data_IF_464068966654
#
_entry.id   IF_464068966654
#
_cell.length_a   1.000
_cell.length_b   1.000
_cell.length_c   1.000
_cell.angle_alpha   90.00
_cell.angle_beta   90.00
_cell.angle_gamma   90.00
#
_symmetry.space_group_name_H-M   'P 1'
#
loop_
_entity.id
_entity.type
_entity.pdbx_description
1 polymer ?
#
# COMPACT_ATOMS: atom_id res chain seq x y z
N UNK A 1 -39.62 -51.73 -20.01
CA UNK A 1 -38.76 -51.30 -18.80
C UNK A 1 -37.11 -50.51 -19.03
N UNK A 2 -37.10 -48.94 -19.15
CA UNK A 2 -35.72 -48.95 -18.72
C UNK A 2 -35.89 -46.88 -18.89
N UNK A 3 -35.76 -46.84 -17.20
CA UNK A 3 -36.30 -45.51 -16.76
C UNK A 3 -34.57 -44.78 -16.89
N UNK A 4 -34.45 -43.93 -17.52
CA UNK A 4 -32.70 -42.98 -17.90
C UNK A 4 -33.07 -42.12 -16.28
N UNK A 5 -32.69 -42.49 -15.67
CA UNK A 5 -32.27 -41.30 -14.50
C UNK A 5 -31.12 -40.39 -14.88
N UNK A 6 -31.14 -39.12 -15.33
CA UNK A 6 -30.68 -38.03 -15.37
C UNK A 6 -29.97 -37.65 -14.19
N UNK A 7 -28.95 -37.94 -14.02
CA UNK A 7 -28.22 -37.68 -12.27
C UNK A 7 -27.71 -36.25 -12.44
N UNK A 8 -28.30 -35.26 -11.80
CA UNK A 8 -28.03 -34.00 -12.06
C UNK A 8 -27.00 -33.82 -10.86
N UNK A 9 -25.61 -34.13 -11.23
CA UNK A 9 -24.39 -33.52 -10.70
C UNK A 9 -24.38 -32.28 -10.15
N UNK A 10 -24.59 -32.10 -9.28
CA UNK A 10 -24.33 -30.66 -8.11
C UNK A 10 -22.97 -30.87 -8.11
N UNK A 11 -22.22 -30.07 -9.10
CA UNK A 11 -20.94 -29.57 -8.93
C UNK A 11 -20.59 -28.34 -7.90
N UNK A 12 -20.66 -28.54 -6.53
CA UNK A 12 -20.80 -27.62 -5.23
C UNK A 12 -19.51 -27.33 -6.31
N UNK A 13 -18.92 -26.41 -6.72
CA UNK A 13 -17.60 -26.16 -6.47
C UNK A 13 -17.78 -24.96 -5.21
N UNK A 14 -16.99 -25.57 -4.59
CA UNK A 14 -16.40 -24.92 -3.19
C UNK A 14 -15.30 -23.89 -3.63
N UNK A 15 -15.95 -22.87 -4.15
CA UNK A 15 -15.30 -21.63 -4.14
C UNK A 15 -14.33 -21.38 -3.24
N UNK A 16 -12.90 -21.76 -3.65
CA UNK A 16 -12.05 -21.49 -2.62
C UNK A 16 -11.83 -20.12 -2.07
N UNK A 17 -12.11 -19.92 -0.96
CA UNK A 17 -12.51 -18.56 -0.48
C UNK A 17 -11.00 -17.96 -0.47
N UNK A 18 -10.76 -16.86 -1.00
CA UNK A 18 -9.49 -16.22 -1.48
C UNK A 18 -9.23 -15.83 -0.09
N UNK A 19 -8.02 -15.84 0.33
CA UNK A 19 -7.48 -15.39 1.60
C UNK A 19 -7.61 -14.10 1.76
N UNK A 20 -8.78 -13.99 2.06
CA UNK A 20 -9.58 -12.77 2.43
C UNK A 20 -9.07 -11.77 3.61
N UNK A 21 -8.14 -12.00 4.56
CA UNK A 21 -7.94 -11.57 5.82
C UNK A 21 -6.41 -10.54 5.35
N UNK A 22 -5.73 -10.98 4.77
CA UNK A 22 -4.30 -10.62 4.51
C UNK A 22 -4.65 -9.88 3.40
N UNK A 23 -5.59 -9.81 2.11
CA UNK A 23 -5.45 -9.26 1.51
C UNK A 23 -6.00 -7.81 1.93
N UNK A 24 -7.20 -8.15 2.93
CA UNK A 24 -8.20 -7.06 3.42
C UNK A 24 -7.01 -5.95 4.13
N UNK A 25 -5.81 -6.64 4.76
CA UNK A 25 -5.06 -6.03 5.97
C UNK A 25 -4.45 -5.24 4.57
N UNK A 26 -3.91 -5.75 3.42
CA UNK A 26 -2.69 -4.61 2.50
C UNK A 26 -3.55 -3.56 2.08
N UNK A 27 -4.90 -3.90 1.62
CA UNK A 27 -6.28 -2.68 1.48
C UNK A 27 -5.92 -2.09 2.46
N UNK A 28 -6.65 -2.05 3.29
CA UNK A 28 -6.60 -1.29 4.69
C UNK A 28 -4.78 -0.05 4.43
N UNK A 29 -4.19 -0.92 4.94
CA UNK A 29 -2.96 -0.48 5.14
C UNK A 29 -2.69 0.22 3.76
N UNK A 30 -2.52 -0.22 2.87
CA UNK A 30 -2.04 0.81 1.33
C UNK A 30 -3.33 2.14 1.45
N UNK A 31 -4.29 1.94 1.08
CA UNK A 31 -5.36 3.01 1.47
C UNK A 31 -5.17 3.83 2.73
N UNK A 32 -4.29 3.96 4.09
CA UNK A 32 -4.52 5.11 4.84
C UNK A 32 -2.91 5.52 4.70
N UNK A 33 -1.67 4.26 4.22
CA UNK A 33 -0.67 5.27 3.37
C UNK A 33 -0.77 6.15 2.24
N UNK A 34 -2.05 6.15 1.24
CA UNK A 34 -2.04 7.38 0.55
C UNK A 34 -2.97 8.57 1.04
N UNK A 35 -3.67 7.85 2.33
CA UNK A 35 -4.16 9.01 3.11
C UNK A 35 -3.17 10.07 4.21
N UNK A 36 -1.71 9.41 4.10
CA UNK A 36 -1.27 9.57 5.09
C UNK A 36 -0.57 11.12 4.10
N UNK A 37 0.05 10.38 2.76
CA UNK A 37 0.66 10.72 2.04
C UNK A 37 -0.17 11.89 0.81
N UNK A 38 -1.19 12.39 1.36
CA UNK A 38 -2.09 13.42 1.31
C UNK A 38 -1.95 14.11 2.10
N UNK A 39 -2.10 13.82 3.12
CA UNK A 39 -1.61 15.05 4.37
C UNK A 39 -0.12 15.60 3.81
N UNK A 40 0.70 14.68 3.83
CA UNK A 40 1.86 15.09 3.79
C UNK A 40 2.17 15.84 2.36
N UNK A 41 1.55 15.95 1.18
CA UNK A 41 1.63 16.50 0.33
C UNK A 41 0.69 18.21 0.70
N UNK A 42 -0.08 18.01 1.37
CA UNK A 42 -0.59 19.30 2.17
C UNK A 42 -0.19 19.92 3.08
N UNK A 43 0.61 19.49 4.01
CA UNK A 43 1.60 19.84 4.86
C UNK A 43 2.78 20.98 4.16
N UNK A 44 3.37 19.95 3.38
CA UNK A 44 3.95 20.41 2.68
C UNK A 44 3.83 21.66 1.54
N UNK A 45 3.01 22.18 0.85
CA UNK A 45 2.32 22.73 0.24
C UNK A 45 2.74 24.59 1.15
N UNK A 46 1.97 24.24 2.52
CA UNK A 46 2.28 25.30 3.63
C UNK A 46 3.47 25.39 3.84
N UNK A 47 4.37 24.75 4.19
CA UNK A 47 5.66 25.00 4.33
C UNK A 47 6.36 25.81 2.92
N UNK A 48 5.78 25.41 1.81
CA UNK A 48 6.45 26.09 0.74
C UNK A 48 6.03 27.63 0.79
N UNK A 49 4.49 27.54 1.10
CA UNK A 49 3.93 29.12 0.87
C UNK A 49 4.09 29.48 2.54
N UNK A 50 5.39 29.21 3.56
CA UNK A 50 5.99 30.14 4.46
C UNK A 50 4.82 29.73 5.44
N UNK A 51 3.92 29.04 5.58
CA UNK A 51 3.27 28.65 6.81
C UNK A 51 3.89 28.57 8.18
N UNK A 52 4.61 29.26 9.26
CA UNK A 52 5.62 29.00 9.98
C UNK A 52 4.72 28.04 11.13
N UNK A 53 5.16 27.25 11.56
CA UNK A 53 4.94 26.08 12.74
C UNK A 53 4.47 24.61 12.29
N UNK A 54 3.96 24.90 10.63
CA UNK A 54 3.57 23.49 9.89
C UNK A 54 4.74 22.49 9.47
N UNK A 55 6.35 22.74 10.13
CA UNK A 55 7.41 21.94 9.81
C UNK A 55 7.40 20.53 10.83
N UNK A 56 6.58 20.61 12.08
CA UNK A 56 6.47 19.57 13.27
C UNK A 56 5.61 18.96 12.51
N UNK A 57 4.45 19.46 12.37
CA UNK A 57 3.20 18.53 11.72
C UNK A 57 3.23 17.98 10.40
N UNK A 58 4.28 18.50 9.95
CA UNK A 58 5.13 17.95 8.29
C UNK A 58 6.23 16.75 8.67
N UNK A 59 6.95 16.57 9.67
CA UNK A 59 7.85 16.01 10.48
C UNK A 59 7.16 15.00 11.44
N UNK A 60 6.05 14.94 11.99
CA UNK A 60 5.50 14.08 12.57
C UNK A 60 4.41 13.01 11.92
N UNK A 61 3.78 13.73 10.71
CA UNK A 61 3.26 13.08 9.44
C UNK A 61 4.44 11.97 8.85
N UNK A 62 5.52 12.62 8.78
CA UNK A 62 6.73 11.76 8.04
C UNK A 62 6.83 10.50 9.32
N UNK A 63 7.02 11.07 10.07
CA UNK A 63 6.99 9.70 11.25
C UNK A 63 5.70 9.08 11.08
N UNK A 64 4.32 9.19 10.99
CA UNK A 64 2.95 8.36 10.71
C UNK A 64 3.95 7.30 9.32
N UNK A 65 3.86 8.77 8.46
CA UNK A 65 4.08 7.62 7.22
C UNK A 65 5.06 6.68 7.19
N UNK A 66 5.87 6.83 7.79
CA UNK A 66 7.01 5.22 8.40
C UNK A 66 6.33 4.30 8.91
N UNK A 67 5.68 4.38 9.81
CA UNK A 67 4.99 3.33 10.48
C UNK A 67 3.73 2.85 9.59
N UNK A 68 3.10 3.37 9.05
CA UNK A 68 2.00 3.10 7.97
C UNK A 68 2.79 2.19 6.89
N UNK A 69 3.82 2.72 6.36
CA UNK A 69 4.49 1.78 5.16
C UNK A 69 5.82 0.99 6.30
N UNK A 70 5.64 0.81 7.21
CA UNK A 70 5.99 -0.43 7.67
C UNK A 70 4.87 -1.51 7.61
N UNK A 71 3.54 -1.19 7.94
CA UNK A 71 2.50 -1.80 8.10
C UNK A 71 2.17 -2.47 6.96
N UNK A 72 2.38 -1.81 5.73
CA UNK A 72 2.46 -1.68 4.41
C UNK A 72 2.96 -3.29 4.04
N UNK A 73 4.38 -3.09 4.39
CA UNK A 73 5.41 -3.96 4.40
C UNK A 73 4.85 -5.33 4.93
N UNK A 74 4.47 -5.31 6.15
CA UNK A 74 4.39 -6.29 6.90
C UNK A 74 2.93 -7.17 6.36
N UNK A 75 2.02 -6.44 5.92
CA UNK A 75 0.85 -7.19 5.07
C UNK A 75 0.74 -7.35 3.74
N UNK A 76 1.99 -6.83 3.13
CA UNK A 76 2.09 -7.32 1.79
C UNK A 76 3.21 -8.71 2.09
N UNK A 77 3.81 -8.68 3.10
CA UNK A 77 4.38 -10.18 3.19
C UNK A 77 4.22 -11.00 3.46
N UNK A 78 2.58 -10.55 4.59
CA UNK A 78 1.70 -11.94 5.32
C UNK A 78 1.03 -12.45 3.80
N UNK A 79 0.74 -11.22 3.15
CA UNK A 79 -0.29 -11.95 1.71
C UNK A 79 0.72 -12.72 0.54
N UNK A 80 1.71 -12.51 0.48
CA UNK A 80 2.80 -13.12 -0.43
C UNK A 80 2.95 -14.81 0.57
N UNK A 81 3.01 -14.66 2.01
CA UNK A 81 3.30 -15.96 2.25
C UNK A 81 2.34 -17.30 2.22
N UNK A 82 1.25 -16.02 2.23
CA UNK A 82 -0.04 -17.48 2.96
C UNK A 82 -0.65 -17.48 1.28
N UNK A 83 -0.17 -16.96 0.18
CA UNK A 83 -0.68 -17.11 -1.29
C UNK A 83 0.28 -18.08 -2.17
N UNK A 84 1.49 -17.36 -1.79
CA UNK A 84 2.82 -17.66 -2.54
C UNK A 84 2.80 -17.16 -4.14
N UNK A 85 2.11 -15.83 -3.92
CA UNK A 85 1.61 -14.63 -5.00
C UNK A 85 3.47 -14.12 -5.31
N UNK A 86 3.04 -13.19 -6.02
CA UNK A 86 4.12 -12.39 -6.67
C UNK A 86 5.15 -11.84 -5.63
N UNK A 87 5.81 -11.97 -5.75
CA UNK A 87 7.19 -11.22 -4.59
C UNK A 87 7.44 -9.56 -4.99
N UNK A 88 6.73 -9.04 -6.22
CA UNK A 88 7.40 -7.81 -6.58
C UNK A 88 6.19 -6.95 -5.62
N UNK A 89 5.17 -6.84 -4.64
CA UNK A 89 4.26 -6.05 -4.41
C UNK A 89 5.05 -5.57 -2.56
N UNK A 90 5.48 -6.85 -2.25
CA UNK A 90 6.46 -6.94 -1.08
C UNK A 90 7.59 -6.28 -1.28
N UNK A 91 8.45 -6.57 -2.69
CA UNK A 91 9.82 -5.58 -2.74
C UNK A 91 9.76 -4.11 -2.93
N UNK A 92 8.08 -4.01 -3.51
CA UNK A 92 7.91 -2.55 -3.71
C UNK A 92 7.72 -2.05 -2.05
N UNK A 93 7.18 -2.20 -1.75
CA UNK A 93 6.38 -1.87 -0.32
C UNK A 93 8.06 -1.97 0.65
N UNK A 94 8.93 -3.01 0.57
CA UNK A 94 10.41 -2.79 1.20
C UNK A 94 10.89 -1.55 0.70
N UNK A 95 11.14 -1.56 -0.40
CA UNK A 95 12.03 -0.27 -0.79
C UNK A 95 11.28 1.22 -0.59
N UNK A 96 10.18 1.70 -0.74
CA UNK A 96 9.20 2.34 -0.12
C UNK A 96 9.57 2.68 1.02
N UNK A 97 9.51 1.66 2.30
CA UNK A 97 9.65 1.89 3.42
C UNK A 97 11.29 2.34 3.68
N UNK A 98 12.25 1.71 2.92
CA UNK A 98 13.86 2.08 3.44
C UNK A 98 13.97 3.19 2.66
N UNK A 99 13.47 4.27 1.50
CA UNK A 99 13.08 5.25 0.75
C UNK A 99 12.34 6.25 2.07
N UNK A 100 11.62 6.10 2.13
CA UNK A 100 11.21 6.67 3.22
C UNK A 100 11.93 7.15 4.35
N UNK A 101 13.33 6.22 4.79
CA UNK A 101 14.11 6.79 5.64
C UNK A 101 14.97 7.88 5.16
N UNK A 102 15.31 7.99 4.37
CA UNK A 102 16.21 9.00 2.82
C UNK A 102 15.12 9.95 2.69
N UNK A 103 14.18 9.81 2.52
CA UNK A 103 13.16 10.99 2.32
C UNK A 103 13.07 11.98 3.07
N UNK A 104 13.08 11.22 4.48
CA UNK A 104 13.07 12.31 6.05
C UNK A 104 14.35 13.14 6.00
N UNK A 105 15.65 12.55 5.89
CA UNK A 105 16.72 12.66 6.22
C UNK A 105 16.66 14.10 5.44
N UNK A 106 16.81 13.48 3.82
CA UNK A 106 16.51 15.12 3.01
C UNK A 106 16.25 15.74 3.14
N UNK A 107 14.85 15.73 3.67
CA UNK A 107 13.67 16.73 4.29
C UNK A 107 14.33 17.63 4.96
N UNK A 108 14.89 16.97 6.24
CA UNK A 108 15.20 17.59 7.66
C UNK A 108 16.58 18.44 7.23
N UNK A 109 17.49 18.57 6.00
CA UNK A 109 18.84 18.81 5.33
C UNK A 109 18.87 19.68 4.44
N UNK A 110 17.36 20.16 4.09
CA UNK A 110 17.58 21.24 3.11
C UNK A 110 17.08 20.39 1.45
N UNK A 111 17.38 19.78 1.34
CA UNK A 111 17.91 18.59 0.26
C UNK A 111 17.01 18.47 -0.66
N UNK A 112 15.96 19.39 -1.07
CA UNK A 112 14.53 19.73 -1.23
C UNK A 112 14.84 18.87 -3.26
N UNK A 113 16.37 19.39 -3.53
CA UNK A 113 16.55 18.77 -5.01
C UNK A 113 16.20 17.40 -5.28
N UNK A 114 16.44 16.62 -4.49
CA UNK A 114 16.03 14.91 -3.69
C UNK A 114 14.99 14.42 -3.08
N UNK A 115 14.27 15.71 -2.07
CA UNK A 115 13.25 15.40 -1.82
C UNK A 115 12.21 15.50 -2.45
N UNK A 116 12.15 16.46 -3.07
CA UNK A 116 10.70 16.56 -3.85
C UNK A 116 10.53 15.46 -5.21
N UNK A 117 11.74 15.13 -5.72
CA UNK A 117 11.52 13.87 -7.03
C UNK A 117 11.17 12.91 -6.47
N UNK A 118 11.92 12.51 -5.51
CA UNK A 118 11.98 11.21 -4.28
C UNK A 118 10.34 10.80 -3.75
N UNK A 119 9.27 12.02 -2.99
CA UNK A 119 8.96 11.99 -2.52
C UNK A 119 7.42 11.92 -4.20
N UNK A 120 7.47 12.61 -4.99
CA UNK A 120 6.78 11.79 -7.10
C UNK A 120 6.82 10.58 -7.18
N UNK A 121 7.95 9.79 -7.34
CA UNK A 121 8.07 8.41 -7.29
C UNK A 121 7.56 7.75 -6.03
N UNK A 122 7.86 8.08 -4.94
CA UNK A 122 7.50 6.88 -3.88
C UNK A 122 5.76 7.25 -3.54
N UNK A 123 4.92 8.36 -4.55
CA UNK A 123 4.00 8.54 -4.20
C UNK A 123 3.20 7.51 -5.56
N UNK A 124 3.51 7.36 -6.60
CA UNK A 124 3.43 6.70 -7.74
C UNK A 124 3.46 5.03 -7.30
N UNK A 125 4.95 5.24 -6.69
CA UNK A 125 4.36 3.61 -6.45
C UNK A 125 3.72 3.26 -5.18
N UNK A 126 3.37 3.51 -4.27
CA UNK A 126 2.35 3.66 -3.13
C UNK A 126 0.87 3.73 -3.61
N UNK A 127 0.39 4.41 -4.90
CA UNK A 127 -0.74 4.55 -5.07
C UNK A 127 -0.46 3.17 -6.12
N UNK A 128 -0.19 2.97 -7.05
CA UNK A 128 0.37 1.75 -8.15
C UNK A 128 0.56 0.34 -6.95
N UNK A 129 0.62 0.59 -5.81
CA UNK A 129 0.55 -0.98 -4.57
C UNK A 129 -1.10 -1.17 -4.16
N UNK A 130 -1.61 0.03 -3.69
CA UNK A 130 -2.78 -0.07 -3.71
C UNK A 130 -3.93 -0.22 -4.73
N UNK A 131 -3.66 0.34 -5.93
CA UNK A 131 -4.28 -0.05 -7.30
C UNK A 131 -4.21 -1.36 -7.05
N UNK A 132 -2.89 -1.83 -7.66
CA UNK A 132 -2.35 -3.37 -7.26
C UNK A 132 -3.71 -4.15 -6.22
N UNK A 133 -3.46 -3.83 -5.15
CA UNK A 133 -4.02 -4.68 -3.88
C UNK A 133 -5.91 -4.54 -3.91
N UNK A 134 -6.08 -3.53 -5.14
CA UNK A 134 -7.65 -3.56 -5.06
C UNK A 134 -8.16 -4.05 -6.20
N UNK A 135 -7.10 -4.03 -7.64
CA UNK A 135 -7.53 -4.98 -8.69
C UNK A 135 -7.64 -6.79 -8.16
N UNK A 136 -6.43 -6.91 -7.60
CA UNK A 136 -6.22 -8.11 -7.40
C UNK A 136 -7.48 -9.04 -6.61
N UNK A 137 -8.05 -8.17 -6.09
CA UNK A 137 -9.50 -8.63 -4.93
C UNK A 137 -10.30 -8.50 -6.66
N UNK A 138 -10.66 -8.10 -7.57
CA UNK A 138 -11.54 -7.91 -8.67
C UNK A 138 -11.10 -9.21 -9.71
N UNK A 139 -10.47 -9.95 -9.64
CA UNK A 139 -9.81 -11.07 -10.30
C UNK A 139 -9.73 -12.38 -9.63
N UNK A 140 -10.28 -12.43 -8.11
CA UNK A 140 -10.93 -13.34 -7.49
C UNK A 140 -11.89 -13.82 -7.29
N UNK A 141 -12.66 -12.44 -7.69
CA UNK A 141 -14.53 -12.31 -7.78
C UNK A 141 -14.61 -13.52 -9.20
#
# INVERSE_FOLDING_TARGET
MSSSTTSTATRSSRRAAAPSGPLRLLQVTTALSVLVLLAQFVTAGQLLSGNGGIEDVHGGGAIAMHVVQGLVLGSAFLLQRATRGPLWPTALAALSFVVGFAQAWTGSHSGMAVHVPGAIITSVVTVWVAAWAFSGARRAE
#
